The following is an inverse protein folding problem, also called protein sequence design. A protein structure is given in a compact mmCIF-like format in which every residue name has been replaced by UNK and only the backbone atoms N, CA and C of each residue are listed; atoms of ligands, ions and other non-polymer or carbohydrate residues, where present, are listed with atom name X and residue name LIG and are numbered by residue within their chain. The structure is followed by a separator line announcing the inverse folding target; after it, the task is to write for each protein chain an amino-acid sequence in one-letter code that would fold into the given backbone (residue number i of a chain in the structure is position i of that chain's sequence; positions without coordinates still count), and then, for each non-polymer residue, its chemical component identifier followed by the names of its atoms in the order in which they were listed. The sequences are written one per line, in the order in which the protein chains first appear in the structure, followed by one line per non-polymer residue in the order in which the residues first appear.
data_IF_045773588815
#
_entry.id   IF_045773588815
#
_cell.length_a   1.000
_cell.length_b   1.000
_cell.length_c   1.000
_cell.angle_alpha   90.00
_cell.angle_beta   90.00
_cell.angle_gamma   90.00
#
_symmetry.space_group_name_H-M   'P 1'
#
loop_
_entity.id
_entity.type
_entity.pdbx_description
1 polymer ?
#
# COMPACT_ATOMS: atom_id res chain seq x y z
N UNK A 1 -16.94 -12.48 8.41
CA UNK A 1 -15.64 -12.52 8.24
C UNK A 1 -15.01 -12.20 6.59
N UNK A 2 -15.05 -11.71 6.46
CA UNK A 2 -15.12 -11.21 4.55
C UNK A 2 -13.13 -11.25 4.67
N UNK A 3 -12.82 -12.18 4.32
CA UNK A 3 -11.18 -12.99 4.39
C UNK A 3 -10.94 -11.75 2.62
N UNK A 4 -10.64 -10.78 2.99
CA UNK A 4 -9.97 -10.01 1.95
C UNK A 4 -9.04 -11.16 1.13
N UNK A 5 -8.79 -11.59 0.24
CA UNK A 5 -7.75 -12.34 -0.54
C UNK A 5 -6.35 -12.01 -0.76
N UNK A 6 -5.60 -12.46 -0.35
CA UNK A 6 -4.19 -12.05 -0.46
C UNK A 6 -3.87 -11.39 -1.96
N UNK A 7 -4.89 -12.42 -3.32
CA UNK A 7 -4.65 -11.43 -4.71
C UNK A 7 -4.29 -10.15 -4.60
N UNK A 8 -5.39 -9.67 -3.88
CA UNK A 8 -5.44 -8.18 -4.15
C UNK A 8 -5.03 -6.73 -3.43
N UNK A 9 -3.99 -7.25 -2.36
CA UNK A 9 -3.64 -6.24 -1.59
C UNK A 9 -2.08 -5.28 -2.56
N UNK A 10 -2.39 -4.43 -2.87
CA UNK A 10 -1.51 -3.35 -3.61
C UNK A 10 -2.19 -1.59 -2.61
N UNK A 11 -1.44 -0.82 -3.41
CA UNK A 11 -1.72 0.00 -3.06
C UNK A 11 -2.17 1.43 -4.81
N UNK A 12 -3.33 2.28 -4.53
CA UNK A 12 -3.96 2.31 -5.72
C UNK A 12 -3.18 4.17 -5.68
N UNK A 13 -3.06 4.34 -6.74
CA UNK A 13 -2.51 6.40 -6.86
C UNK A 13 -3.90 7.20 -6.88
N UNK A 14 -3.77 8.50 -6.31
CA UNK A 14 -4.94 9.56 -6.79
C UNK A 14 -5.72 9.06 -8.04
N UNK A 15 -4.44 9.07 -9.35
CA UNK A 15 -4.94 9.08 -10.34
C UNK A 15 -6.02 8.06 -11.01
N UNK A 16 -4.98 6.93 -10.21
CA UNK A 16 -5.97 5.34 -10.33
C UNK A 16 -7.50 5.88 -9.71
N UNK A 17 -6.83 5.67 -8.67
CA UNK A 17 -8.35 5.86 -8.03
C UNK A 17 -9.39 6.73 -8.13
N UNK A 18 -8.90 7.96 -8.83
CA UNK A 18 -10.20 8.98 -8.99
C UNK A 18 -10.66 8.00 -10.13
N UNK A 19 -10.20 7.09 -11.33
CA UNK A 19 -10.52 6.40 -11.88
C UNK A 19 -11.49 5.30 -12.07
N UNK A 20 -11.10 4.80 -10.96
CA UNK A 20 -11.84 3.78 -10.54
C UNK A 20 -13.21 3.89 -9.80
N UNK A 21 -13.51 5.09 -9.09
CA UNK A 21 -14.45 5.41 -8.68
C UNK A 21 -15.37 6.57 -8.79
N UNK A 22 -14.90 7.64 -10.56
CA UNK A 22 -15.71 8.08 -10.92
C UNK A 22 -15.43 9.47 -10.40
N UNK A 23 -14.84 9.83 -9.20
CA UNK A 23 -14.75 11.38 -8.51
C UNK A 23 -13.65 11.89 -9.16
N UNK A 24 -13.48 12.98 -8.88
CA UNK A 24 -12.76 14.23 -9.02
C UNK A 24 -11.50 14.34 -7.38
N UNK A 25 -10.04 14.29 -8.12
CA UNK A 25 -9.78 14.19 -7.24
C UNK A 25 -9.43 15.34 -5.80
N UNK A 26 -10.42 16.07 -5.78
CA UNK A 26 -10.94 17.42 -4.85
C UNK A 26 -11.83 16.87 -3.94
N UNK A 27 -12.67 15.56 -4.86
CA UNK A 27 -13.69 15.30 -4.35
C UNK A 27 -12.76 14.18 -3.24
N UNK A 28 -12.35 13.31 -3.37
CA UNK A 28 -11.74 12.29 -2.80
C UNK A 28 -11.20 13.11 -1.60
N UNK A 29 -9.98 14.23 -1.66
CA UNK A 29 -9.32 14.88 -0.57
C UNK A 29 -10.66 15.08 0.51
N UNK A 30 -11.78 16.15 -0.21
CA UNK A 30 -12.84 16.28 0.49
C UNK A 30 -13.20 15.40 1.45
N UNK A 31 -14.03 14.36 1.07
CA UNK A 31 -14.42 13.09 1.87
C UNK A 31 -13.26 12.36 2.46
N UNK A 32 -12.26 12.70 2.42
CA UNK A 32 -11.10 11.83 3.60
C UNK A 32 -10.90 12.94 4.70
N UNK A 33 -11.20 14.52 4.11
CA UNK A 33 -11.09 15.30 5.38
C UNK A 33 -12.53 15.51 6.51
N UNK A 34 -13.31 14.95 5.56
CA UNK A 34 -14.87 14.47 6.56
C UNK A 34 -14.58 13.15 7.38
N UNK A 35 -13.51 12.47 6.86
CA UNK A 35 -13.72 10.86 7.63
C UNK A 35 -14.79 10.39 7.07
N UNK A 36 -14.90 10.33 5.93
CA UNK A 36 -16.26 9.48 5.33
C UNK A 36 -15.27 8.47 4.00
N UNK A 37 -14.28 8.50 3.83
CA UNK A 37 -13.45 8.05 3.38
C UNK A 37 -11.95 7.49 3.85
N UNK A 38 -11.44 6.50 3.35
CA UNK A 38 -10.19 5.98 4.03
C UNK A 38 -9.27 6.62 3.47
N UNK A 39 -8.29 6.92 4.64
CA UNK A 39 -6.96 7.55 4.89
C UNK A 39 -5.74 7.03 3.90
N UNK A 40 -5.02 8.17 3.36
CA UNK A 40 -3.99 7.84 2.74
C UNK A 40 -2.89 7.22 3.21
N UNK A 41 -2.08 5.80 2.61
CA UNK A 41 -0.77 5.78 3.32
C UNK A 41 0.61 6.35 2.70
N UNK A 42 1.12 6.76 3.81
CA UNK A 42 2.37 7.45 3.00
C UNK A 42 3.28 6.30 2.22
N UNK A 43 3.78 6.61 1.29
CA UNK A 43 4.83 5.33 0.74
C UNK A 43 6.07 6.44 0.62
N UNK A 44 6.18 7.43 1.15
CA UNK A 44 7.89 8.56 1.04
C UNK A 44 7.63 10.04 0.71
N UNK A 45 8.16 10.97 0.76
CA UNK A 45 8.03 12.14 0.97
C UNK A 45 6.91 12.92 -0.17
N UNK A 46 7.26 12.78 -1.59
CA UNK A 46 6.34 12.67 -2.72
C UNK A 46 5.23 11.20 -2.99
N UNK A 47 4.84 10.60 -2.21
CA UNK A 47 4.37 9.09 -2.80
C UNK A 47 3.61 8.61 -1.53
N UNK A 48 1.93 8.77 -2.10
CA UNK A 48 1.07 8.29 -1.15
C UNK A 48 0.29 7.41 -1.98
N UNK A 49 -0.40 6.25 -1.46
CA UNK A 49 -1.45 5.41 -2.05
C UNK A 49 -2.42 5.22 -1.09
N UNK A 50 -3.97 4.60 -1.06
CA UNK A 50 -4.99 4.01 -0.64
C UNK A 50 -4.69 2.40 -0.47
N UNK A 51 -4.92 2.09 0.11
CA UNK A 51 -4.81 0.23 0.41
C UNK A 51 -6.11 -0.02 -0.35
N UNK A 52 -6.57 -0.94 -1.90
CA UNK A 52 -7.16 -1.21 -2.55
C UNK A 52 -7.70 -1.99 -1.59
N UNK A 53 -7.72 -2.71 -1.06
CA UNK A 53 -8.96 -3.53 -0.15
C UNK A 53 -9.73 -2.76 0.72
N UNK A 54 -9.39 -1.89 1.32
CA UNK A 54 -9.93 -0.44 1.94
C UNK A 54 -10.81 0.07 1.30
N UNK A 55 -10.36 0.26 -0.04
CA UNK A 55 -11.45 1.12 -1.13
C UNK A 55 -12.38 0.45 -1.56
N UNK A 56 -12.11 -1.06 -1.48
CA UNK A 56 -13.33 -1.87 -1.87
C UNK A 56 -14.10 -2.27 -1.19
N UNK A 57 -13.69 -2.18 -0.06
CA UNK A 57 -14.82 -2.22 1.66
C UNK A 57 -15.70 -1.04 1.73
N UNK A 58 -15.41 0.33 1.06
CA UNK A 58 -15.59 1.50 0.94
C UNK A 58 -17.07 1.31 -0.06
N UNK A 59 -16.52 0.70 -0.79
CA UNK A 59 -17.30 0.69 -2.45
C UNK A 59 -18.59 -0.03 -1.80
N UNK A 60 -18.33 -1.04 -1.42
CA UNK A 60 -18.97 -1.90 -0.30
C UNK A 60 -20.04 -1.68 0.21
N UNK A 61 -19.42 -0.47 1.09
CA UNK A 61 -20.09 -0.13 2.45
C UNK A 61 -19.68 -1.16 3.55
N UNK A 62 -19.13 -1.62 3.79
CA UNK A 62 -18.89 -2.24 4.92
C UNK A 62 -17.61 -1.92 5.06
N UNK A 63 -17.03 -0.89 5.22
CA UNK A 63 -15.59 0.25 5.29
C UNK A 63 -16.19 0.92 6.56
N UNK A 64 -15.58 0.84 7.88
CA UNK A 64 -15.75 1.69 9.31
C UNK A 64 -14.37 2.64 9.29
N UNK A 65 -15.18 3.86 9.97
CA UNK A 65 -13.95 4.91 10.42
C UNK A 65 -13.12 4.08 11.26
N UNK A 66 -11.71 4.10 11.20
CA UNK A 66 -10.83 3.23 11.98
C UNK A 66 -10.97 1.46 12.05
N UNK A 67 -11.07 1.22 10.90
CA UNK A 67 -11.00 -0.18 10.80
C UNK A 67 -9.46 -0.11 10.25
N UNK A 68 -8.63 -0.63 10.84
CA UNK A 68 -7.01 -0.82 10.97
C UNK A 68 -6.89 -2.47 9.74
N UNK A 69 -5.87 -2.37 8.96
CA UNK A 69 -5.80 -3.25 8.10
C UNK A 69 -4.61 -3.84 8.34
N UNK A 70 -4.35 -5.16 8.85
CA UNK A 70 -3.36 -5.71 8.26
C UNK A 70 -2.76 -6.78 7.33
N UNK A 71 -1.61 -6.48 6.71
CA UNK A 71 -1.22 -7.39 5.37
C UNK A 71 -1.06 -8.76 6.39
N UNK A 72 -1.73 -9.66 5.64
CA UNK A 72 -1.34 -11.21 5.74
C UNK A 72 0.02 -11.58 5.27
N UNK A 73 0.58 -12.19 6.60
CA UNK A 73 1.91 -13.00 6.57
C UNK A 73 2.21 -14.21 6.02
N UNK A 74 2.94 -14.37 5.14
CA UNK A 74 3.11 -16.50 4.69
C UNK A 74 4.09 -16.76 5.93
N UNK A 75 3.64 -18.33 5.95
CA UNK A 75 4.41 -19.29 6.72
C UNK A 75 5.12 -19.80 6.15
N UNK A 76 5.53 -19.62 4.61
CA UNK A 76 6.10 -20.64 3.97
C UNK A 76 7.20 -19.04 3.28
N UNK A 77 8.31 -19.10 2.71
CA UNK A 77 9.13 -17.97 2.21
C UNK A 77 8.66 -17.89 0.58
N UNK A 78 8.49 -16.86 0.82
CA UNK A 78 7.49 -16.32 -0.96
C UNK A 78 8.85 -15.18 -1.13
N UNK A 79 9.42 -15.27 -1.97
CA UNK A 79 10.18 -14.26 -2.79
C UNK A 79 9.22 -13.34 -3.85
N UNK A 80 9.62 -12.14 -4.07
CA UNK A 80 8.99 -11.20 -5.09
C UNK A 80 9.84 -10.46 -5.85
N UNK A 81 9.42 -10.53 -7.37
CA UNK A 81 10.21 -9.73 -8.14
C UNK A 81 10.10 -8.40 -7.94
N UNK A 82 11.12 -7.68 -8.59
CA UNK A 82 10.55 -6.08 -8.83
C UNK A 82 9.50 -5.43 -9.39
N UNK A 83 9.16 -5.91 -10.64
CA UNK A 83 7.69 -5.46 -11.03
C UNK A 83 6.94 -6.05 -10.07
N UNK A 84 6.73 -7.18 -8.87
CA UNK A 84 5.96 -7.60 -8.61
C UNK A 84 5.47 -6.49 -7.10
N UNK A 85 7.14 -5.70 -6.90
CA UNK A 85 6.73 -5.08 -5.35
C UNK A 85 6.57 -3.66 -6.13
N UNK A 86 7.22 -3.55 -7.39
CA UNK A 86 6.31 -1.77 -7.74
C UNK A 86 4.89 -1.82 -7.84
N UNK A 87 4.23 -3.06 -8.76
CA UNK A 87 2.97 -2.92 -8.62
C UNK A 87 2.10 -2.94 -7.57
N UNK A 88 2.37 -3.76 -6.31
CA UNK A 88 2.06 -3.78 -4.80
C UNK A 88 1.81 -2.00 -4.41
N UNK A 89 3.41 -0.97 -4.87
CA UNK A 89 3.26 -0.04 -4.05
C UNK A 89 2.83 1.21 -5.37
N UNK A 90 2.23 0.57 -6.29
CA UNK A 90 2.07 1.29 -7.18
C UNK A 90 3.21 2.57 -7.36
N UNK A 91 4.56 2.35 -7.22
CA UNK A 91 5.38 3.26 -7.53
C UNK A 91 6.38 3.06 -9.07
N UNK A 92 7.16 3.62 -9.21
CA UNK A 92 7.98 3.58 -10.46
C UNK A 92 9.54 3.27 -9.84
N UNK A 93 10.28 2.53 -10.72
CA UNK A 93 11.48 1.81 -10.42
C UNK A 93 12.29 2.93 -9.21
N UNK A 94 12.36 4.18 -10.24
CA UNK A 94 13.10 4.83 -9.43
C UNK A 94 12.64 5.83 -8.02
N UNK A 95 11.39 5.22 -7.83
CA UNK A 95 10.82 5.84 -6.21
C UNK A 95 11.27 4.85 -5.81
N UNK A 96 11.31 3.01 -5.80
CA UNK A 96 11.66 2.62 -5.13
C UNK A 96 13.03 2.42 -4.43
N UNK A 97 14.19 2.68 -5.74
CA UNK A 97 15.47 3.02 -5.42
C UNK A 97 15.56 4.48 -4.29
N UNK A 98 14.82 5.13 -4.36
CA UNK A 98 14.98 6.72 -3.37
C UNK A 98 14.79 6.14 -1.90
N UNK A 99 13.44 5.36 -2.03
CA UNK A 99 13.18 4.59 -0.73
C UNK A 99 14.44 4.29 0.14
N UNK A 100 15.14 2.76 -0.90
CA UNK A 100 16.26 2.13 -0.55
C UNK A 100 17.18 2.80 0.00
N UNK A 101 17.75 3.76 -1.31
CA UNK A 101 18.71 4.69 -0.60
C UNK A 101 18.82 5.54 0.95
N UNK A 102 17.47 6.30 0.54
CA UNK A 102 17.03 6.37 1.93
C UNK A 102 17.07 5.39 3.34
N UNK A 103 16.92 4.42 3.22
CA UNK A 103 16.77 3.35 4.24
C UNK A 103 14.91 3.62 5.21
N UNK A 104 14.18 3.50 3.93
CA UNK A 104 13.03 4.13 3.85
C UNK A 104 12.28 2.56 3.52
N UNK A 105 12.88 1.16 2.82
CA UNK A 105 12.12 0.53 2.33
C UNK A 105 13.18 -0.48 1.92
N UNK A 106 12.95 -1.68 2.96
CA UNK A 106 13.78 -2.97 2.41
C UNK A 106 14.24 -3.20 1.44
N UNK A 107 15.76 -3.37 2.05
CA UNK A 107 16.69 -3.91 0.19
C UNK A 107 16.52 -5.21 0.00
N UNK A 108 15.93 -5.74 -1.27
CA UNK A 108 16.10 -6.83 -2.06
C UNK A 108 17.08 -7.80 -2.01
N UNK A 109 17.65 -9.06 -1.51
CA UNK A 109 18.29 -10.00 -1.77
C UNK A 109 18.90 -9.80 -3.16
N UNK A 110 20.37 -10.25 -2.95
CA UNK A 110 20.68 -10.77 -4.05
C UNK A 110 20.69 -12.04 -4.98
N UNK A 111 20.23 -12.60 -5.77
CA UNK A 111 20.25 -14.07 -5.61
C UNK A 111 21.36 -14.58 -7.16
N UNK A 112 21.15 -13.17 -8.29
CA UNK A 112 22.46 -13.32 -8.98
C UNK A 112 23.07 -12.09 -9.12
N UNK A 113 23.86 -12.07 -9.83
CA UNK A 113 24.76 -10.57 -10.27
C UNK A 113 23.58 -9.74 -11.16
N UNK A 114 22.67 -10.23 -12.09
CA UNK A 114 21.54 -9.30 -12.54
C UNK A 114 20.08 -9.24 -11.87
N UNK A 115 19.70 -10.40 -10.50
CA UNK A 115 18.37 -10.10 -10.15
C UNK A 115 18.52 -9.67 -8.46
N UNK A 116 17.61 -9.39 -8.46
CA UNK A 116 16.95 -9.20 -7.17
C UNK A 116 15.35 -9.82 -6.27
N UNK A 117 15.57 -9.49 -5.51
CA UNK A 117 14.50 -10.70 -5.21
C UNK A 117 14.00 -10.03 -3.90
N UNK A 118 12.29 -9.39 -3.24
CA UNK A 118 12.83 -9.47 -1.89
C UNK A 118 11.51 -10.33 -1.04
N UNK A 119 11.76 -10.63 0.17
CA UNK A 119 10.83 -11.27 0.82
C UNK A 119 9.21 -10.92 0.75
N UNK A 120 8.65 -11.68 0.72
CA UNK A 120 7.23 -11.30 0.59
C UNK A 120 6.72 -10.60 1.80
N UNK A 121 7.52 -11.30 3.34
CA UNK A 121 7.11 -10.67 5.07
C UNK A 121 7.67 -9.32 5.18
N UNK A 122 9.28 -9.36 4.67
CA UNK A 122 9.80 -8.12 4.94
C UNK A 122 9.04 -7.23 4.33
N UNK A 123 8.42 -7.01 3.07
CA UNK A 123 7.19 -6.05 2.09
C UNK A 123 6.32 -6.15 3.31
N UNK A 124 5.75 -6.94 3.45
CA UNK A 124 4.07 -6.38 4.21
C UNK A 124 4.50 -6.03 6.16
N UNK A 125 5.65 -6.79 6.51
CA UNK A 125 5.85 -6.21 7.68
C UNK A 125 6.55 -4.63 7.52
N UNK A 126 6.95 -4.15 6.70
CA UNK A 126 7.30 -2.40 5.74
C UNK A 126 5.49 -1.61 5.83
N UNK A 127 4.68 -2.33 5.34
CA UNK A 127 3.41 -2.43 4.94
C UNK A 127 2.65 -1.72 6.29
N UNK A 128 2.92 -2.90 6.88
CA UNK A 128 2.05 -2.81 8.65
C UNK A 128 2.90 -1.63 9.07
N UNK A 129 4.05 -1.64 9.12
CA UNK A 129 4.44 -0.34 9.83
C UNK A 129 3.75 0.65 9.58
N UNK A 130 3.97 0.94 7.62
CA UNK A 130 3.11 2.44 7.58
C UNK A 130 1.85 2.67 7.72
N UNK A 131 1.03 1.38 7.89
CA UNK A 131 0.12 1.61 8.27
C UNK A 131 -0.80 2.33 10.08
N UNK A 132 0.00 1.13 10.66
CA UNK A 132 0.26 1.69 11.87
C UNK A 132 0.66 3.43 12.24
N UNK A 133 1.96 3.40 11.65
CA UNK A 133 2.24 5.43 11.45
C UNK A 133 1.39 6.05 10.87
N UNK A 134 0.33 5.50 9.67
CA UNK A 134 -0.99 6.42 9.34
C UNK A 134 -2.18 6.25 10.36
N UNK A 135 -2.00 5.57 11.01
CA UNK A 135 -3.26 4.94 12.32
C UNK A 135 -3.00 5.95 13.46
N UNK A 136 -1.71 5.89 14.03
CA UNK A 136 -1.15 6.98 15.15
C UNK A 136 -1.14 8.63 15.17
N UNK A 137 -1.09 8.92 13.54
CA UNK A 137 -1.56 10.19 13.07
C UNK A 137 -2.65 10.82 12.99
N UNK A 138 -4.03 10.06 13.40
CA UNK A 138 -5.13 10.30 13.37
C UNK A 138 -5.89 10.32 14.69
N UNK A 139 -4.92 9.58 15.64
CA UNK A 139 -5.07 9.77 17.03
C UNK A 139 -4.36 11.39 17.81
#
# INVERSE_FOLDING_TARGET
MNTLTQSDLRLIRINDLANMIGYHRSSINHMVSEGRFPQRLKIGPSASGWLLPEIKSWINQSWQLGDSFSPPLLNEPRLLRMKDVLDLLGVKRDTLYRLIKRNEFPEGKKLSHRERRWEYNDIMGWLAGKIQERDERQD
#
